data_IF_278667000278
#
_entry.id   IF_278667000278
#
_cell.length_a   1.000
_cell.length_b   1.000
_cell.length_c   1.000
_cell.angle_alpha   90.00
_cell.angle_beta   90.00
_cell.angle_gamma   90.00
#
_symmetry.space_group_name_H-M   'P 1'
#
loop_
_entity.id
_entity.type
_entity.pdbx_description
1 polymer ?
#
# COMPACT_ATOMS: atom_id res chain seq x y z
N UNK A 1 33.10 7.51 23.17
CA UNK A 1 31.46 7.28 22.88
C UNK A 1 31.22 6.97 21.80
N UNK A 2 31.33 5.41 21.68
CA UNK A 2 30.55 5.02 19.82
C UNK A 2 28.71 5.86 20.00
N UNK A 3 28.30 6.40 19.42
CA UNK A 3 27.46 7.08 18.90
C UNK A 3 26.70 6.21 17.65
N UNK A 4 26.14 4.97 17.72
CA UNK A 4 25.99 4.99 16.59
C UNK A 4 24.61 5.24 15.93
N UNK A 5 25.08 6.10 14.75
CA UNK A 5 24.30 6.64 13.80
C UNK A 5 23.35 5.34 13.08
N UNK A 6 21.99 5.28 14.03
CA UNK A 6 21.74 4.50 12.97
C UNK A 6 20.70 5.25 11.90
N UNK A 7 20.50 4.82 10.74
CA UNK A 7 19.31 5.32 9.97
C UNK A 7 18.02 5.50 9.97
N UNK A 8 17.68 6.90 9.84
CA UNK A 8 16.45 6.94 10.46
C UNK A 8 15.11 5.85 9.67
N UNK A 9 14.32 6.03 10.49
CA UNK A 9 13.00 4.73 9.99
C UNK A 9 12.60 5.02 8.50
N UNK A 10 12.35 4.49 7.92
CA UNK A 10 11.55 4.71 6.59
C UNK A 10 10.43 5.78 6.88
N UNK A 11 10.03 6.66 6.33
CA UNK A 11 8.76 7.25 6.38
C UNK A 11 7.39 6.73 6.01
N UNK A 12 6.46 7.15 6.48
CA UNK A 12 4.91 6.51 6.08
C UNK A 12 4.39 7.80 5.14
N UNK A 13 4.24 7.40 4.15
CA UNK A 13 3.38 7.83 2.84
C UNK A 13 2.43 7.69 2.59
N UNK A 14 1.65 6.80 3.22
CA UNK A 14 0.02 6.63 2.99
C UNK A 14 -0.42 5.77 4.31
N UNK A 15 -2.00 6.32 4.15
CA UNK A 15 -2.64 5.51 5.30
C UNK A 15 -4.16 5.07 4.97
N UNK A 16 -4.59 3.83 5.52
CA UNK A 16 -5.72 3.46 5.45
C UNK A 16 -6.18 2.51 6.04
N UNK A 17 -7.22 2.61 6.92
CA UNK A 17 -8.14 2.17 8.33
C UNK A 17 -9.05 0.49 7.44
N UNK A 18 -8.68 -0.37 8.29
CA UNK A 18 -9.28 -1.43 8.19
C UNK A 18 -11.00 -1.13 7.79
N UNK A 19 -12.03 -1.63 6.75
CA UNK A 19 -13.23 -1.22 7.19
C UNK A 19 -14.11 -1.78 7.80
N UNK A 20 -13.64 -3.32 8.41
CA UNK A 20 -14.65 -3.95 9.52
C UNK A 20 -13.90 -4.17 11.20
N UNK A 21 -12.57 -4.68 11.15
CA UNK A 21 -11.53 -4.47 12.75
C UNK A 21 -11.19 -3.12 12.30
N UNK A 22 -11.67 -2.02 13.23
CA UNK A 22 -10.74 -0.66 13.71
C UNK A 22 -9.65 -0.97 14.44
N UNK A 23 -9.10 -2.27 14.95
CA UNK A 23 -7.68 -1.94 15.13
C UNK A 23 -6.74 -2.08 14.47
N UNK A 24 -6.96 -2.36 12.89
CA UNK A 24 -6.04 -2.29 11.52
C UNK A 24 -6.12 -1.49 10.84
N UNK A 25 -4.69 -0.87 11.00
CA UNK A 25 -4.33 -0.02 9.77
C UNK A 25 -3.35 -0.65 8.48
N UNK A 26 -3.45 -0.14 7.47
CA UNK A 26 -2.28 -0.66 6.56
C UNK A 26 -1.68 0.61 6.14
N UNK A 27 -0.11 0.82 6.43
CA UNK A 27 0.52 1.83 6.14
C UNK A 27 1.57 1.91 5.28
N UNK A 28 1.47 2.60 4.11
CA UNK A 28 2.52 2.56 3.15
C UNK A 28 3.82 3.39 3.22
N UNK A 29 4.90 2.76 2.90
CA UNK A 29 6.40 3.46 3.26
C UNK A 29 6.83 3.37 1.87
N UNK A 30 7.67 4.28 2.21
CA UNK A 30 8.71 4.85 1.31
C UNK A 30 10.04 3.92 1.15
N UNK A 31 10.27 2.66 1.67
CA UNK A 31 11.02 1.54 1.55
C UNK A 31 10.63 0.51 0.43
N UNK A 32 9.11 1.05 -0.29
CA UNK A 32 8.40 0.13 -1.47
C UNK A 32 7.43 -0.96 -0.39
N UNK A 33 7.25 -0.95 1.45
CA UNK A 33 6.61 -2.26 1.99
C UNK A 33 5.80 -1.30 2.02
N UNK A 34 4.46 -2.36 2.65
CA UNK A 34 2.83 -1.69 3.44
C UNK A 34 3.27 -2.23 4.83
N UNK A 35 2.85 -1.45 5.87
CA UNK A 35 3.04 -2.21 6.98
C UNK A 35 1.60 -2.57 7.58
N UNK A 36 0.86 -3.85 8.08
CA UNK A 36 -0.38 -3.61 8.47
C UNK A 36 0.14 -4.14 9.93
N UNK A 37 -0.66 -2.69 10.90
CA UNK A 37 -0.40 -2.34 11.89
C UNK A 37 -1.67 -2.90 12.74
N UNK A 38 -1.44 -3.67 13.96
CA UNK A 38 -2.56 -3.59 15.22
C UNK A 38 -2.11 -2.34 16.24
N UNK A 39 -3.17 -1.18 16.34
CA UNK A 39 -3.17 -0.23 17.37
C UNK A 39 -3.35 -0.82 18.31
N UNK A 40 -4.20 -2.16 18.59
CA UNK A 40 -4.56 -2.87 19.91
C UNK A 40 -3.32 -3.01 20.65
N UNK A 41 -2.79 -3.83 20.27
CA UNK A 41 -1.62 -4.39 20.94
C UNK A 41 -0.38 -3.81 20.35
N UNK A 42 -0.07 -2.88 19.34
CA UNK A 42 0.72 -1.92 19.16
C UNK A 42 2.09 -2.89 18.05
N UNK A 43 1.45 -3.68 17.49
CA UNK A 43 2.39 -4.63 16.63
C UNK A 43 2.16 -4.45 15.32
N UNK A 44 3.20 -5.18 14.05
CA UNK A 44 3.01 -4.89 13.11
C UNK A 44 2.76 -6.49 12.43
N UNK A 45 1.59 -6.98 12.47
CA UNK A 45 0.94 -8.32 12.17
C UNK A 45 1.79 -8.50 10.41
N UNK A 46 1.67 -7.50 9.51
CA UNK A 46 2.33 -8.38 8.30
C UNK A 46 3.43 -7.20 8.02
N UNK A 47 4.09 -7.21 7.42
CA UNK A 47 4.93 -6.67 6.33
C UNK A 47 4.68 -7.21 4.71
N UNK A 48 3.92 -6.10 4.11
CA UNK A 48 3.63 -6.77 2.55
C UNK A 48 4.89 -6.24 1.41
N UNK A 49 5.12 -6.85 1.05
CA UNK A 49 6.88 -7.07 -0.23
C UNK A 49 6.37 -7.54 -1.45
N UNK A 50 5.93 -6.30 -2.47
CA UNK A 50 5.46 -6.28 -3.93
C UNK A 50 5.22 -5.13 -4.87
N UNK A 51 5.74 -3.88 -4.21
CA UNK A 51 6.58 -3.06 -4.85
C UNK A 51 7.79 -3.20 -4.94
N UNK A 52 8.38 -2.10 -6.00
CA UNK A 52 10.07 -1.59 -6.57
C UNK A 52 10.08 -0.32 -6.26
N UNK A 53 9.23 0.74 -5.41
CA UNK A 53 8.70 1.97 -5.41
C UNK A 53 8.33 2.08 -4.26
N UNK A 54 8.31 3.57 -3.81
CA UNK A 54 7.35 4.20 -2.75
C UNK A 54 5.88 3.72 -2.76
N UNK A 55 4.79 3.85 -2.28
CA UNK A 55 3.59 3.77 -2.02
C UNK A 55 2.89 4.50 -2.19
N UNK A 56 2.07 4.68 -3.23
CA UNK A 56 1.15 6.32 -3.33
C UNK A 56 -0.31 6.30 -3.01
N UNK A 57 -0.49 5.34 -2.48
CA UNK A 57 -2.13 5.31 -2.49
C UNK A 57 -2.11 3.62 -2.01
N UNK A 58 -3.23 3.50 -1.12
CA UNK A 58 -4.49 2.43 -0.57
C UNK A 58 -5.41 2.48 -0.28
N UNK A 59 -6.08 1.12 -0.46
CA UNK A 59 -8.33 1.00 -0.29
C UNK A 59 -7.75 0.01 -0.07
N UNK A 60 -9.04 -0.27 1.23
CA UNK A 60 -9.58 -1.12 1.45
C UNK A 60 -10.85 -1.49 0.41
N UNK A 61 -11.54 -3.09 0.31
CA UNK A 61 -13.02 -3.02 -0.05
C UNK A 61 -13.14 -3.91 0.89
N UNK A 62 -14.53 -3.46 1.33
CA UNK A 62 -15.23 -4.19 2.45
C UNK A 62 -16.14 -5.18 1.56
N UNK A 63 -16.30 -5.41 0.89
CA UNK A 63 -16.78 -6.14 -0.13
C UNK A 63 -16.59 -7.78 -0.72
N UNK A 64 -15.17 -7.25 -1.06
CA UNK A 64 -13.83 -8.24 -1.37
C UNK A 64 -12.97 -8.55 -0.56
N UNK A 65 -12.73 -8.03 0.62
CA UNK A 65 -12.17 -8.87 2.04
C UNK A 65 -10.52 -8.58 1.04
N UNK A 66 -10.29 -6.99 0.36
CA UNK A 66 -8.81 -6.81 -0.47
C UNK A 66 -8.71 -5.53 0.19
N UNK A 67 -7.34 -5.62 0.28
CA UNK A 67 -6.65 -4.89 0.02
C UNK A 67 -5.88 -4.20 -1.34
N UNK A 68 -5.82 -2.93 -2.14
CA UNK A 68 -5.20 -2.68 -2.83
C UNK A 68 -4.35 -1.45 -2.83
N UNK A 69 -3.32 -1.58 -3.30
CA UNK A 69 -2.16 -1.05 -3.27
C UNK A 69 -1.75 -0.50 -4.67
N UNK A 70 -1.16 0.80 -4.54
CA UNK A 70 -0.37 1.80 -5.90
C UNK A 70 0.72 1.77 -5.56
N UNK A 71 2.06 1.99 -6.64
CA UNK A 71 3.15 2.52 -5.98
C UNK A 71 3.41 3.80 -7.12
N UNK A 72 4.98 4.25 -6.96
CA UNK A 72 5.54 5.15 -7.90
C UNK A 72 6.08 4.31 -8.93
N UNK A 73 5.86 3.19 -8.83
CA UNK A 73 6.13 1.93 -10.14
C UNK A 73 5.24 1.39 -10.62
N UNK A 74 4.36 2.47 -11.12
CA UNK A 74 3.18 2.15 -11.86
C UNK A 74 2.73 0.48 -11.76
N UNK A 75 2.77 0.23 -10.69
CA UNK A 75 2.37 -1.33 -10.62
C UNK A 75 0.85 -0.92 -9.40
N UNK A 76 -0.37 -2.01 -9.32
CA UNK A 76 -1.21 -2.55 -8.57
C UNK A 76 -1.32 -3.72 -8.18
N UNK A 77 -0.80 -3.67 -7.36
CA UNK A 77 -1.06 -5.24 -5.74
C UNK A 77 -2.52 -5.33 -5.28
N UNK A 78 -2.95 -6.20 -4.77
CA UNK A 78 -4.40 -7.00 -4.61
C UNK A 78 -3.93 -8.21 -3.56
N UNK A 79 -4.22 -7.58 -2.45
CA UNK A 79 -3.82 -8.54 -1.33
C UNK A 79 -5.05 -8.86 -0.46
N UNK A 80 -5.36 -10.62 -0.17
CA UNK A 80 -6.33 -10.84 1.07
C UNK A 80 -6.18 -10.03 1.53
N UNK A 81 -7.40 -9.59 3.00
CA UNK A 81 -7.12 -9.26 4.20
C UNK A 81 -7.04 -10.14 5.74
N UNK A 82 -7.29 -11.47 5.26
CA UNK A 82 -7.50 -12.80 6.12
C UNK A 82 -5.81 -12.87 6.59
N UNK A 83 -4.65 -13.21 5.58
CA UNK A 83 -3.43 -13.55 5.32
C UNK A 83 -2.87 -12.89 5.04
N UNK A 84 -3.43 -11.42 4.24
CA UNK A 84 -1.90 -10.99 3.95
C UNK A 84 -1.35 -10.79 2.56
N UNK A 85 -1.66 -12.12 2.14
CA UNK A 85 -1.07 -12.75 0.68
C UNK A 85 -1.13 -11.91 -0.82
N UNK A 86 -0.78 -11.76 -1.84
CA UNK A 86 -0.34 -11.10 -2.60
C UNK A 86 -1.18 -11.99 -3.69
N UNK A 87 -2.34 -11.46 -4.13
CA UNK A 87 -3.40 -12.28 -5.32
C UNK A 87 -3.49 -11.52 -6.56
N UNK A 88 -2.78 -10.62 -6.56
CA UNK A 88 -2.85 -10.37 -7.89
C UNK A 88 -2.00 -9.34 -8.37
N UNK A 89 -1.63 -8.69 -8.95
CA UNK A 89 -0.41 -7.87 -9.75
C UNK A 89 -0.64 -6.93 -11.43
N UNK A 90 -0.60 -5.89 -11.83
CA UNK A 90 -1.06 -5.17 -12.45
C UNK A 90 0.23 -4.04 -12.63
N UNK A 91 0.59 -4.16 -13.82
CA UNK A 91 0.83 -2.55 -14.44
C UNK A 91 0.18 -1.55 -15.20
N UNK A 92 0.37 -0.80 -14.69
CA UNK A 92 -0.64 0.50 -15.34
C UNK A 92 0.40 0.40 -17.25
N UNK A 93 -0.53 0.88 -18.05
CA UNK A 93 -0.07 1.23 -19.66
C UNK A 93 -0.13 2.60 -19.31
N UNK A 94 1.60 2.54 -19.38
CA UNK A 94 1.71 3.74 -20.04
C UNK A 94 2.05 4.86 -21.72
N UNK A 95 1.54 5.33 -22.22
CA UNK A 95 1.63 5.95 -23.25
C UNK A 95 2.94 6.22 -23.95
N UNK A 96 3.21 5.54 -24.86
CA UNK A 96 4.93 5.43 -25.35
C UNK A 96 5.57 6.73 -25.21
N UNK A 97 6.63 6.80 -24.15
CA UNK A 97 7.33 8.05 -24.10
C UNK A 97 6.85 8.70 -22.71
N UNK A 98 6.19 8.55 -21.81
CA UNK A 98 5.78 8.49 -20.40
C UNK A 98 6.26 7.76 -19.31
N UNK A 99 7.67 8.06 -18.87
CA UNK A 99 8.18 6.90 -18.29
C UNK A 99 7.71 7.55 -16.50
N UNK A 100 7.54 6.54 -15.67
CA UNK A 100 7.00 6.91 -14.40
C UNK A 100 7.87 7.43 -13.43
N UNK A 101 7.69 8.84 -13.72
CA UNK A 101 8.82 9.52 -12.68
C UNK A 101 9.05 8.86 -11.18
N UNK A 102 10.16 9.68 -10.52
CA UNK A 102 10.14 9.09 -8.70
C UNK A 102 9.02 10.07 -8.08
N UNK A 103 8.52 10.74 -8.48
CA UNK A 103 7.27 11.80 -8.10
C UNK A 103 5.46 10.64 -9.19
N UNK A 104 5.71 10.28 -9.55
CA UNK A 104 4.07 9.33 -10.04
C UNK A 104 3.42 9.25 -8.98
N UNK A 105 2.40 9.94 -8.65
CA UNK A 105 1.40 10.33 -7.04
C UNK A 105 0.59 10.00 -7.44
N UNK A 106 0.33 7.86 -8.26
CA UNK A 106 -0.57 6.88 -8.26
C UNK A 106 -1.54 6.93 -7.08
N UNK A 107 -3.03 7.05 -7.35
CA UNK A 107 -3.98 6.89 -6.48
C UNK A 107 -4.92 5.96 -6.89
N UNK A 108 -5.11 5.51 -5.85
CA UNK A 108 -6.48 4.44 -5.71
C UNK A 108 -7.75 4.47 -4.68
N UNK A 109 -8.23 4.70 -5.59
CA UNK A 109 -9.93 4.96 -4.42
C UNK A 109 -10.90 3.59 -5.17
N UNK A 110 -11.69 2.85 -4.21
CA UNK A 110 -13.12 2.65 -4.15
C UNK A 110 -13.86 3.20 -5.16
N UNK A 111 -14.74 2.66 -5.81
CA UNK A 111 -16.19 3.19 -6.13
C UNK A 111 -17.34 2.75 -5.30
N UNK A 112 -18.03 3.55 -5.03
CA UNK A 112 -19.36 3.09 -3.81
C UNK A 112 -19.62 1.82 -3.88
N UNK A 113 -19.69 1.03 -5.23
CA UNK A 113 -19.95 -0.81 -5.48
C UNK A 113 -18.86 -1.33 -4.43
N UNK A 114 -18.05 -0.81 -3.96
CA UNK A 114 -16.31 -1.34 -3.18
C UNK A 114 -16.27 -2.66 -4.35
N UNK A 115 -16.58 -3.02 -5.58
CA UNK A 115 -16.23 -3.81 -6.53
C UNK A 115 -15.27 -3.13 -7.77
N UNK A 116 -15.66 -1.67 -8.12
CA UNK A 116 -14.71 -1.56 -9.31
C UNK A 116 -13.74 -0.44 -7.90
N UNK A 117 -12.51 0.17 -8.96
CA UNK A 117 -11.59 1.16 -8.40
C UNK A 117 -11.70 1.66 -9.49
N UNK A 118 -10.80 3.14 -9.06
CA UNK A 118 -10.21 3.85 -9.87
C UNK A 118 -8.70 4.45 -9.34
N UNK A 119 -7.79 4.34 -10.56
CA UNK A 119 -6.76 4.53 -10.65
C UNK A 119 -6.30 5.72 -11.14
N UNK A 120 -5.66 7.12 -10.37
CA UNK A 120 -5.43 8.46 -11.03
C UNK A 120 -3.90 8.71 -11.06
#
# INVERSE_FOLDING_TARGET
>A
TMTTFMPPPPAATFLAFHPQDNNIIAIGMDDSSIQIYNVRVDEVKSKLKGHTKRITGLAFSHVLNVLVSSGADAQICVWNTDGWEKQKTRFLQLPPGRTPSAQSDTRVQFHQDQIQFLVV
#
